data_IF_961424695357
#
_entry.id   IF_961424695357
#
_cell.length_a   1.000
_cell.length_b   1.000
_cell.length_c   1.000
_cell.angle_alpha   90.00
_cell.angle_beta   90.00
_cell.angle_gamma   90.00
#
_symmetry.space_group_name_H-M   'P 1'
#
loop_
_entity.id
_entity.type
_entity.pdbx_description
1 polymer ?
#
# COMPACT_ATOMS: atom_id res chain seq x y z
N UNK A 1 -4.12 -21.17 -3.02
CA UNK A 1 -3.08 -21.61 -2.12
C UNK A 1 -2.06 -19.83 -1.75
N UNK A 2 -2.17 -19.97 -0.39
CA UNK A 2 -1.61 -18.73 -0.08
C UNK A 2 0.30 -18.53 -0.10
N UNK A 3 0.56 -19.62 -0.56
CA UNK A 3 2.26 -19.62 -1.24
C UNK A 3 2.21 -19.47 -2.58
N UNK A 4 1.28 -19.83 -3.23
CA UNK A 4 1.31 -19.95 -4.60
C UNK A 4 1.11 -17.95 -4.92
N UNK A 5 0.33 -17.69 -4.09
CA UNK A 5 0.04 -16.19 -4.28
C UNK A 5 1.27 -15.20 -3.89
N UNK A 6 1.91 -15.66 -2.92
CA UNK A 6 3.44 -14.97 -2.54
C UNK A 6 4.52 -15.08 -3.60
N UNK A 7 4.72 -16.33 -4.13
CA UNK A 7 5.64 -16.72 -4.87
C UNK A 7 5.48 -16.07 -6.30
N UNK A 8 3.93 -15.71 -6.69
CA UNK A 8 3.69 -15.07 -8.10
C UNK A 8 3.29 -13.74 -8.45
N UNK A 9 3.17 -12.96 -6.85
CA UNK A 9 2.88 -11.95 -6.39
C UNK A 9 1.91 -11.11 -7.21
N UNK A 10 0.49 -12.47 -6.81
CA UNK A 10 -0.62 -11.80 -7.69
C UNK A 10 -1.62 -11.20 -6.71
N UNK A 11 -1.91 -9.71 -7.50
CA UNK A 11 -3.03 -9.09 -6.86
C UNK A 11 -3.72 -9.22 -6.00
N UNK A 12 -4.19 -8.77 -5.04
CA UNK A 12 -5.33 -9.43 -3.91
C UNK A 12 -6.50 -8.57 -4.41
N UNK A 13 -7.59 -8.81 -4.47
CA UNK A 13 -8.67 -8.04 -4.44
C UNK A 13 -9.53 -7.58 -3.47
N UNK A 14 -9.07 -6.16 -3.11
CA UNK A 14 -9.09 -5.68 -1.68
C UNK A 14 -10.80 -5.23 -2.02
N UNK A 15 -11.42 -4.83 -2.85
CA UNK A 15 -12.58 -5.08 -3.31
C UNK A 15 -13.41 -6.06 -2.58
N UNK A 16 -13.17 -7.16 -2.81
CA UNK A 16 -14.04 -8.53 -2.31
C UNK A 16 -13.99 -9.20 -1.06
N UNK A 17 -12.66 -8.35 -0.40
CA UNK A 17 -12.73 -8.48 0.94
C UNK A 17 -13.45 -7.86 2.20
N UNK A 18 -13.43 -6.34 1.36
CA UNK A 18 -14.03 -4.91 2.04
C UNK A 18 -15.67 -5.32 1.84
N UNK A 19 -16.00 -6.16 0.62
CA UNK A 19 -17.70 -6.57 0.20
C UNK A 19 -18.32 -7.54 1.30
N UNK A 20 -17.83 -8.58 1.26
CA UNK A 20 -18.10 -9.70 1.24
C UNK A 20 -17.71 -10.44 2.57
N UNK A 21 -16.41 -9.85 3.56
CA UNK A 21 -16.22 -10.46 4.56
C UNK A 21 -16.18 -9.24 6.02
N UNK A 22 -15.72 -8.11 5.14
CA UNK A 22 -16.19 -6.99 5.85
C UNK A 22 -17.22 -6.37 6.84
N UNK A 23 -17.80 -6.14 5.49
CA UNK A 23 -19.24 -5.28 5.26
C UNK A 23 -20.65 -5.57 6.02
N UNK A 24 -20.73 -6.71 6.24
CA UNK A 24 -21.68 -7.47 6.96
C UNK A 24 -21.60 -7.80 8.39
N UNK A 25 -20.16 -8.02 8.43
CA UNK A 25 -20.28 -7.91 10.15
C UNK A 25 -20.19 -6.45 10.72
N UNK A 26 -19.71 -5.29 9.81
CA UNK A 26 -19.76 -3.74 10.29
C UNK A 26 -21.19 -3.48 10.88
N UNK A 27 -21.77 -3.61 9.31
CA UNK A 27 -22.95 -3.21 9.37
C UNK A 27 -23.93 -4.02 10.46
N UNK A 28 -23.90 -5.00 10.99
CA UNK A 28 -24.34 -5.67 11.86
C UNK A 28 -24.07 -5.27 13.57
N UNK A 29 -22.95 -4.72 13.89
CA UNK A 29 -22.43 -3.85 15.07
C UNK A 29 -22.93 -2.54 14.82
N UNK A 30 -22.89 -1.43 13.64
CA UNK A 30 -23.22 -0.53 13.44
C UNK A 30 -24.54 0.85 13.43
N UNK A 31 -25.17 -1.01 12.78
CA UNK A 31 -26.80 -0.67 12.15
C UNK A 31 -27.65 -0.19 13.56
N UNK A 32 -27.51 -0.75 14.62
CA UNK A 32 -28.54 0.00 15.78
C UNK A 32 -27.93 1.29 16.24
N UNK A 33 -27.05 1.73 16.08
CA UNK A 33 -26.26 3.03 16.10
C UNK A 33 -26.33 4.46 14.96
N UNK A 34 -26.33 3.75 14.01
CA UNK A 34 -26.36 4.82 12.89
C UNK A 34 -27.18 4.16 11.56
N UNK A 35 -28.43 3.80 12.21
CA UNK A 35 -29.22 3.12 11.64
C UNK A 35 -29.33 2.76 9.77
N UNK A 36 -29.94 3.10 8.71
CA UNK A 36 -29.97 2.78 7.42
C UNK A 36 -28.76 3.64 6.94
N UNK A 37 -28.30 4.51 7.09
CA UNK A 37 -27.34 5.42 6.65
C UNK A 37 -25.76 4.43 7.19
N UNK A 38 -25.95 3.56 7.61
CA UNK A 38 -24.50 3.15 8.64
C UNK A 38 -23.68 2.24 6.93
N UNK A 39 -24.15 1.71 5.97
CA UNK A 39 -23.42 1.48 4.73
C UNK A 39 -23.12 2.51 4.15
N UNK A 40 -23.52 3.58 4.03
CA UNK A 40 -22.50 4.71 2.91
C UNK A 40 -21.61 5.67 4.03
N UNK A 41 -21.90 5.56 5.24
CA UNK A 41 -21.14 6.51 6.17
C UNK A 41 -19.75 5.54 6.16
N UNK A 42 -20.17 4.31 6.45
CA UNK A 42 -18.49 3.39 6.66
C UNK A 42 -17.80 2.67 5.23
N UNK A 43 -18.50 2.17 4.78
CA UNK A 43 -18.54 2.17 3.26
C UNK A 43 -18.21 3.26 1.66
N UNK A 44 -18.69 3.48 2.11
CA UNK A 44 -18.96 4.99 0.60
C UNK A 44 -18.95 6.17 1.33
N UNK A 45 -17.35 6.30 1.56
CA UNK A 45 -16.81 8.08 2.25
C UNK A 45 -15.96 8.49 1.76
N UNK A 46 -15.68 9.77 2.49
CA UNK A 46 -14.14 10.11 1.64
C UNK A 46 -12.83 8.92 1.83
N UNK A 47 -13.08 8.74 2.52
CA UNK A 47 -11.92 7.29 3.02
C UNK A 47 -11.69 6.64 2.40
N UNK A 48 -12.32 6.02 1.60
CA UNK A 48 -12.21 5.38 0.77
C UNK A 48 -12.15 5.53 -0.85
N UNK A 49 -11.86 6.76 -0.85
CA UNK A 49 -11.53 7.46 -2.42
C UNK A 49 -10.16 7.23 -2.85
N UNK A 50 -9.06 7.24 -1.40
CA UNK A 50 -7.89 6.82 -1.86
C UNK A 50 -7.61 5.04 -2.06
N UNK A 51 -7.52 4.84 -3.16
CA UNK A 51 -7.43 3.29 -3.29
C UNK A 51 -5.65 3.09 -3.62
N UNK A 52 -5.01 2.62 -2.97
CA UNK A 52 -3.80 1.83 -3.54
C UNK A 52 -3.86 0.79 -4.43
N UNK A 53 -3.73 0.97 -5.66
CA UNK A 53 -4.00 0.05 -6.70
C UNK A 53 -2.11 -0.63 -7.27
N UNK A 54 -2.22 -1.86 -6.74
CA UNK A 54 -1.15 -2.54 -7.17
C UNK A 54 -1.62 -3.29 -8.52
N UNK A 55 -0.73 -2.90 -9.49
CA UNK A 55 -0.92 -3.71 -10.89
C UNK A 55 0.32 -4.76 -11.05
N UNK A 56 -0.29 -5.52 -11.24
CA UNK A 56 0.66 -6.92 -11.77
C UNK A 56 2.08 -6.98 -12.69
N UNK A 57 3.33 -7.31 -12.08
CA UNK A 57 4.08 -6.81 -12.90
C UNK A 57 4.18 -8.37 -14.32
N UNK A 58 3.28 -9.36 -13.53
CA UNK A 58 3.39 -10.76 -14.58
C UNK A 58 2.13 -10.52 -14.82
N UNK A 59 2.53 -10.06 -16.27
CA UNK A 59 1.72 -10.38 -17.45
C UNK A 59 1.89 -9.76 -18.92
N UNK A 60 1.80 -9.88 -20.20
CA UNK A 60 2.29 -9.68 -21.44
C UNK A 60 1.66 -8.29 -21.73
N UNK A 61 0.73 -7.77 -20.97
CA UNK A 61 0.71 -6.44 -21.35
C UNK A 61 1.38 -5.65 -20.74
N UNK A 62 1.66 -6.05 -19.86
CA UNK A 62 3.20 -4.92 -18.64
C UNK A 62 4.03 -4.78 -19.19
N UNK A 63 4.70 -5.92 -20.20
CA UNK A 63 5.64 -5.82 -21.12
C UNK A 63 5.97 -4.58 -22.32
N UNK A 64 4.89 -3.86 -22.54
CA UNK A 64 4.53 -2.81 -23.72
C UNK A 64 4.17 -1.75 -22.66
N UNK A 65 4.20 -1.59 -21.05
CA UNK A 65 3.46 0.17 -20.74
C UNK A 65 4.94 0.51 -20.32
N UNK A 66 5.36 1.91 -20.69
CA UNK A 66 6.32 2.46 -20.39
C UNK A 66 5.84 3.45 -19.11
N UNK A 67 6.64 3.16 -18.44
CA UNK A 67 6.56 4.06 -17.01
C UNK A 67 6.84 5.21 -16.93
N UNK A 68 6.11 6.56 -16.91
CA UNK A 68 5.95 7.71 -16.72
C UNK A 68 6.24 8.43 -15.76
N UNK A 69 7.25 9.01 -15.14
CA UNK A 69 7.22 9.59 -13.89
C UNK A 69 6.26 10.94 -13.54
N UNK A 70 5.59 11.08 -12.48
CA UNK A 70 4.89 11.61 -12.31
C UNK A 70 5.20 12.91 -10.92
N UNK A 71 4.92 13.72 -10.57
CA UNK A 71 5.02 14.74 -9.97
C UNK A 71 4.33 14.33 -8.55
N UNK A 72 5.00 14.14 -7.39
CA UNK A 72 5.01 13.68 -5.87
C UNK A 72 3.71 14.33 -5.58
N UNK A 73 3.03 15.51 -6.11
CA UNK A 73 2.14 16.10 -5.07
C UNK A 73 1.09 16.61 -5.97
N UNK A 74 0.96 16.69 -7.13
CA UNK A 74 -0.30 16.94 -7.81
C UNK A 74 -0.34 15.63 -8.78
N UNK A 75 0.17 14.84 -8.78
CA UNK A 75 0.37 13.40 -9.90
C UNK A 75 0.38 13.88 -11.41
N UNK A 76 0.78 15.44 -12.16
CA UNK A 76 0.89 15.45 -12.95
C UNK A 76 1.98 15.18 -13.80
N UNK A 77 1.54 14.49 -14.72
CA UNK A 77 3.16 13.52 -16.03
C UNK A 77 4.03 14.75 -15.76
N UNK A 78 5.47 14.20 -15.85
CA UNK A 78 6.66 14.95 -15.96
C UNK A 78 7.13 14.36 -17.04
N UNK A 79 7.87 15.40 -18.02
CA UNK A 79 8.55 15.40 -19.03
C UNK A 79 10.37 15.18 -18.51
N UNK A 80 10.46 15.56 -17.60
CA UNK A 80 12.16 15.47 -17.05
C UNK A 80 12.21 14.88 -15.74
N UNK A 81 12.76 13.79 -15.55
CA UNK A 81 13.37 12.98 -14.15
C UNK A 81 13.28 13.76 -12.89
N UNK A 82 12.68 14.83 -12.60
CA UNK A 82 12.64 16.01 -11.37
C UNK A 82 11.28 14.93 -10.82
N UNK A 83 11.41 14.68 -9.34
CA UNK A 83 10.26 14.54 -8.71
C UNK A 83 9.12 15.66 -8.65
N UNK A 84 8.98 16.95 -8.68
CA UNK A 84 8.46 18.08 -8.62
C UNK A 84 8.01 19.15 -9.82
N UNK A 85 6.96 19.32 -10.05
CA UNK A 85 6.39 19.85 -11.10
C UNK A 85 6.63 21.94 -10.56
N UNK A 86 6.78 22.40 -11.75
CA UNK A 86 7.43 24.13 -11.11
C UNK A 86 6.12 24.71 -10.49
N UNK A 87 4.87 24.21 -10.00
CA UNK A 87 3.80 24.96 -9.17
C UNK A 87 3.85 23.87 -8.22
N UNK A 88 4.63 22.71 -7.72
CA UNK A 88 4.50 21.98 -6.52
C UNK A 88 5.87 22.26 -5.33
N UNK A 89 6.99 22.78 -6.44
CA UNK A 89 8.24 23.30 -5.90
C UNK A 89 8.61 24.19 -4.65
N UNK A 90 7.30 24.92 -4.54
CA UNK A 90 7.03 25.55 -3.43
C UNK A 90 7.26 25.00 -2.12
N UNK A 91 6.34 23.45 -2.08
CA UNK A 91 6.42 22.50 -1.13
C UNK A 91 7.32 21.70 -1.15
N UNK A 92 8.19 21.51 -1.97
CA UNK A 92 9.41 20.79 -1.60
C UNK A 92 10.25 20.45 -0.31
N UNK A 93 10.57 21.25 0.60
CA UNK A 93 10.97 21.00 2.12
C UNK A 93 9.31 19.97 2.73
N UNK A 94 8.50 20.51 2.75
CA UNK A 94 7.54 19.49 3.49
C UNK A 94 6.92 18.14 2.52
N UNK A 95 7.36 17.84 1.31
CA UNK A 95 7.31 16.84 0.67
C UNK A 95 8.62 15.86 0.81
N UNK A 96 9.34 16.60 1.34
CA UNK A 96 10.56 15.74 1.21
C UNK A 96 10.40 15.03 2.82
N UNK A 97 10.64 15.84 3.59
CA UNK A 97 10.28 15.70 4.98
C UNK A 97 9.76 14.60 5.30
N UNK A 98 8.14 14.91 4.94
CA UNK A 98 6.97 13.33 4.92
C UNK A 98 7.89 12.51 3.85
N UNK A 99 8.53 11.94 3.10
CA UNK A 99 9.00 11.07 2.27
C UNK A 99 9.89 10.54 3.07
N UNK A 100 10.90 11.33 4.15
CA UNK A 100 12.37 11.10 4.56
C UNK A 100 11.42 9.77 5.53
N UNK A 101 10.50 10.26 6.98
CA UNK A 101 9.87 10.16 7.55
C UNK A 101 9.00 8.42 7.49
N UNK A 102 8.50 8.69 6.08
CA UNK A 102 8.25 7.29 5.56
C UNK A 102 9.41 6.02 5.69
N UNK A 103 10.59 6.45 4.71
CA UNK A 103 11.84 5.94 4.99
C UNK A 103 12.10 5.47 5.80
N UNK A 104 12.42 6.38 6.87
CA UNK A 104 12.90 5.90 8.01
C UNK A 104 11.55 4.87 9.18
N UNK A 105 10.61 5.17 8.66
CA UNK A 105 9.45 3.66 9.31
C UNK A 105 9.58 2.08 8.82
N UNK A 106 9.71 2.60 7.12
CA UNK A 106 10.45 1.33 6.80
C UNK A 106 11.48 0.42 6.82
N UNK A 107 12.79 1.15 7.04
CA UNK A 107 13.81 0.93 7.47
C UNK A 107 13.30 0.07 9.22
N UNK A 108 12.96 0.93 9.83
CA UNK A 108 12.63 0.67 11.53
C UNK A 108 12.15 -0.45 11.22
N UNK A 109 10.68 -0.75 11.10
CA UNK A 109 10.40 -1.85 10.39
C UNK A 109 10.96 -3.24 9.85
N UNK A 110 11.36 -3.10 8.80
CA UNK A 110 12.08 -3.70 8.29
C UNK A 110 13.44 -4.27 9.21
N UNK A 111 14.51 -3.57 9.97
CA UNK A 111 15.06 -3.93 10.92
C UNK A 111 15.17 -5.11 11.65
N UNK A 112 13.42 -4.36 12.80
CA UNK A 112 12.98 -4.76 13.75
C UNK A 112 12.20 -6.76 12.89
N UNK A 113 11.68 -6.63 12.32
CA UNK A 113 11.37 -8.27 11.14
C UNK A 113 12.91 -8.82 10.86
N UNK A 114 13.58 -8.46 10.51
CA UNK A 114 14.55 -9.29 10.07
C UNK A 114 15.32 -9.69 11.33
N UNK A 115 15.58 -8.84 12.26
CA UNK A 115 16.69 -9.49 13.66
C UNK A 115 15.63 -10.49 14.52
N UNK A 116 14.36 -10.18 14.42
CA UNK A 116 13.25 -10.60 15.05
C UNK A 116 13.31 -12.44 14.53
N UNK A 117 13.92 -12.88 13.53
CA UNK A 117 13.89 -14.37 12.59
C UNK A 117 15.25 -14.44 13.20
N UNK A 118 16.59 -14.43 13.18
CA UNK A 118 17.19 -14.14 13.10
C UNK A 118 17.66 -14.87 14.95
N UNK A 119 16.68 -14.45 16.12
CA UNK A 119 16.44 -13.99 17.44
C UNK A 119 15.65 -15.97 17.46
N UNK A 120 14.75 -15.88 16.47
CA UNK A 120 14.15 -16.98 16.59
C UNK A 120 14.90 -17.92 15.81
N UNK A 121 15.76 -17.98 14.83
CA UNK A 121 16.79 -19.17 14.25
C UNK A 121 17.73 -19.27 15.97
N UNK A 122 18.22 -18.08 16.96
CA UNK A 122 19.37 -18.64 17.44
C UNK A 122 20.84 -18.33 17.29
N UNK A 123 20.93 -18.47 16.01
CA UNK A 123 22.10 -18.09 15.04
C UNK A 123 22.06 -16.34 14.91
N UNK A 124 22.93 -16.10 14.62
CA UNK A 124 23.31 -14.33 14.23
C UNK A 124 24.68 -14.74 12.69
N UNK A 125 25.30 -16.04 12.62
CA UNK A 125 26.12 -15.81 11.71
C UNK A 125 25.74 -17.23 10.33
N UNK A 126 24.62 -17.47 10.60
CA UNK A 126 23.97 -18.52 9.01
C UNK A 126 22.78 -17.72 9.17
N UNK A 127 22.60 -18.30 7.52
CA UNK A 127 21.11 -18.18 6.87
C UNK A 127 19.75 -18.40 7.82
N UNK A 128 18.90 -17.64 7.62
CA UNK A 128 17.76 -17.68 8.28
C UNK A 128 16.49 -18.55 7.30
N UNK A 129 16.91 -19.87 7.30
CA UNK A 129 15.80 -20.70 5.96
C UNK A 129 14.85 -21.36 6.76
N UNK A 130 13.62 -20.35 6.89
CA UNK A 130 12.36 -20.78 7.22
C UNK A 130 11.27 -19.77 6.16
N UNK A 131 10.37 -20.72 5.84
CA UNK A 131 9.36 -20.54 4.85
C UNK A 131 7.87 -20.86 5.73
#
# INVERSE_FOLDING_TARGET
>A
DPIYVLENSIPIDSSYYLENQLSKPLLRIFAPILGDKAESILLRGDHTRTKAVVTSRVGALSAFTRRKETCLGCKAVLPDSSPLCKHCTVREPEMYQSELSKLSELENRFCRLWTECQRCQGSLHEEVLCT
#
